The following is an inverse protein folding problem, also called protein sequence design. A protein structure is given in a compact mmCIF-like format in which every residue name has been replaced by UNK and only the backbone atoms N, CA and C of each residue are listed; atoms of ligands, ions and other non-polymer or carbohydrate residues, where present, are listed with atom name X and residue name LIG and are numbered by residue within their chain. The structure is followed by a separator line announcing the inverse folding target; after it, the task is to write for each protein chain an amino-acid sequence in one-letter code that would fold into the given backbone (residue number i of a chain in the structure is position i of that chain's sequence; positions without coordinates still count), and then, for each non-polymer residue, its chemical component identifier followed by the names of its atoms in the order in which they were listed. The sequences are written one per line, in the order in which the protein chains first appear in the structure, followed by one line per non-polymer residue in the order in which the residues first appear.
data_IF_749550458815
#
_entry.id   IF_749550458815
#
_cell.length_a   1.000
_cell.length_b   1.000
_cell.length_c   1.000
_cell.angle_alpha   90.00
_cell.angle_beta   90.00
_cell.angle_gamma   90.00
#
_symmetry.space_group_name_H-M   'P 1'
#
loop_
_entity.id
_entity.type
_entity.pdbx_description
1 polymer ?
#
# COMPACT_ATOMS: atom_id res chain seq x y z
N UNK A 1 3.12 -15.07 10.51
CA UNK A 1 5.07 -14.12 10.86
C UNK A 1 4.35 -13.53 11.30
N UNK A 2 4.83 -12.44 12.53
CA UNK A 2 4.69 -11.25 12.52
C UNK A 2 5.78 -10.52 12.76
N UNK A 3 6.38 -9.55 11.24
CA UNK A 3 7.63 -8.78 11.74
C UNK A 3 7.46 -7.41 11.78
N UNK A 4 8.31 -7.06 13.38
CA UNK A 4 8.09 -5.99 13.86
C UNK A 4 9.59 -5.50 14.71
N UNK A 5 9.68 -4.20 14.80
CA UNK A 5 10.88 -3.89 15.85
C UNK A 5 10.68 -3.85 17.14
N UNK A 6 11.51 -4.12 17.86
CA UNK A 6 11.45 -4.72 19.20
C UNK A 6 11.17 -3.87 19.99
N UNK A 7 10.98 -2.69 19.94
CA UNK A 7 9.76 -1.68 20.72
C UNK A 7 8.97 -1.26 20.19
N UNK A 8 7.92 -2.45 19.05
CA UNK A 8 6.68 -1.72 18.97
C UNK A 8 5.59 -2.20 19.67
N UNK A 9 5.78 -2.97 21.19
CA UNK A 9 4.90 -3.05 21.63
C UNK A 9 5.40 -2.53 22.88
N UNK A 10 4.19 -2.25 24.55
CA UNK A 10 4.50 -2.15 25.53
C UNK A 10 4.74 -3.21 25.98
N UNK A 11 4.32 -4.21 25.82
CA UNK A 11 4.50 -5.22 26.64
C UNK A 11 5.06 -6.64 25.63
N UNK A 12 5.99 -6.60 24.74
CA UNK A 12 6.02 -7.28 23.39
C UNK A 12 6.37 -8.52 24.03
N UNK A 13 7.14 -8.68 24.84
CA UNK A 13 7.31 -10.64 25.43
C UNK A 13 6.15 -11.02 25.73
N UNK A 14 5.31 -10.43 26.53
CA UNK A 14 3.93 -11.28 26.56
C UNK A 14 2.99 -11.52 25.63
N UNK A 15 3.09 -10.51 24.68
CA UNK A 15 2.73 -10.68 23.67
C UNK A 15 3.13 -11.70 22.68
N UNK A 16 4.00 -11.23 22.70
CA UNK A 16 5.13 -12.16 21.88
C UNK A 16 4.42 -13.83 22.18
N UNK A 17 4.80 -14.18 23.04
CA UNK A 17 4.29 -15.64 24.05
C UNK A 17 2.92 -16.29 24.14
N UNK A 18 1.75 -15.37 24.05
CA UNK A 18 0.69 -15.22 24.44
C UNK A 18 0.16 -15.66 22.64
N UNK A 19 1.07 -15.13 21.24
CA UNK A 19 0.69 -15.19 19.94
C UNK A 19 1.67 -17.01 19.96
N UNK A 20 3.09 -17.10 19.97
CA UNK A 20 2.88 -18.53 19.94
C UNK A 20 2.28 -19.64 20.68
N UNK A 21 1.74 -19.04 21.69
CA UNK A 21 1.15 -20.54 22.28
C UNK A 21 -0.32 -20.22 21.60
N UNK A 22 -1.01 -19.17 21.38
CA UNK A 22 -2.55 -19.24 20.07
C UNK A 22 -2.50 -19.33 18.76
N UNK A 23 -1.38 -19.05 18.61
CA UNK A 23 -1.47 -19.39 16.50
C UNK A 23 -0.57 -20.33 16.38
N UNK A 24 -1.02 -21.64 15.76
CA UNK A 24 -0.39 -22.65 15.52
C UNK A 24 1.25 -22.59 14.03
N UNK A 25 2.39 -22.63 14.56
CA UNK A 25 3.39 -22.26 13.46
C UNK A 25 3.88 -20.63 13.39
N UNK A 26 3.40 -20.43 14.61
CA UNK A 26 3.88 -18.67 14.79
C UNK A 26 5.00 -18.12 14.74
N UNK A 27 5.43 -17.49 14.00
CA UNK A 27 7.10 -17.32 13.90
C UNK A 27 6.90 -15.22 13.99
N UNK A 28 7.78 -14.98 14.93
CA UNK A 28 8.42 -13.50 15.31
C UNK A 28 9.46 -13.34 14.95
N UNK A 29 9.51 -12.29 13.76
CA UNK A 29 10.80 -11.54 13.37
C UNK A 29 10.85 -10.24 14.39
N UNK A 30 11.74 -10.27 15.06
CA UNK A 30 11.58 -8.86 15.71
C UNK A 30 13.33 -8.02 15.31
N UNK A 31 12.76 -6.90 14.99
CA UNK A 31 14.07 -6.11 14.55
C UNK A 31 14.99 -5.21 15.44
N UNK A 32 15.99 -5.72 15.96
CA UNK A 32 16.79 -5.28 17.43
C UNK A 32 17.05 -3.56 16.94
N UNK A 33 17.17 -2.74 18.05
CA UNK A 33 16.80 -1.56 17.70
C UNK A 33 18.64 -1.10 17.56
N UNK A 34 19.57 -2.22 17.62
CA UNK A 34 20.79 -1.94 17.67
C UNK A 34 21.44 -2.12 15.57
N UNK A 35 20.30 -3.05 15.09
CA UNK A 35 20.60 -3.03 13.56
C UNK A 35 19.44 -2.01 13.26
N UNK A 36 18.57 -1.61 13.25
CA UNK A 36 17.48 -0.49 12.48
C UNK A 36 16.69 0.26 14.05
N UNK A 37 17.59 1.94 14.09
CA UNK A 37 17.21 2.56 14.58
C UNK A 37 15.35 2.86 14.87
N UNK A 38 14.55 3.44 15.81
CA UNK A 38 12.89 3.79 15.11
C UNK A 38 13.12 4.79 14.59
N UNK A 39 14.40 5.71 14.88
CA UNK A 39 14.62 6.79 13.77
C UNK A 39 14.77 6.52 12.43
N UNK A 40 15.45 5.33 12.30
CA UNK A 40 15.18 4.58 10.25
C UNK A 40 14.49 4.23 10.60
N UNK A 41 13.66 3.21 11.29
CA UNK A 41 12.34 2.81 10.85
C UNK A 41 11.76 3.44 10.75
N UNK A 42 11.17 4.95 11.20
CA UNK A 42 10.14 5.92 10.65
C UNK A 42 10.85 6.27 9.15
N UNK A 43 11.87 6.86 9.08
CA UNK A 43 12.35 7.63 7.70
C UNK A 43 12.39 6.89 6.70
N UNK A 44 12.90 5.71 6.42
CA UNK A 44 12.71 4.10 5.73
C UNK A 44 11.03 4.17 5.21
N UNK A 45 10.68 3.46 6.11
CA UNK A 45 8.80 3.15 6.63
C UNK A 45 9.18 1.80 6.15
N UNK A 46 10.04 1.02 6.61
CA UNK A 46 10.47 -0.38 6.79
C UNK A 46 9.43 -1.64 6.98
N UNK A 47 8.75 -0.83 8.28
CA UNK A 47 7.31 -1.79 8.65
C UNK A 47 6.16 -1.44 8.06
N UNK A 48 6.23 -0.16 7.08
CA UNK A 48 4.92 0.00 5.84
C UNK A 48 5.53 -0.93 4.95
N UNK A 49 5.63 -1.87 4.88
CA UNK A 49 6.23 -3.02 3.61
C UNK A 49 4.66 -3.89 3.51
N UNK A 50 4.46 -4.07 2.35
CA UNK A 50 3.56 -5.42 2.68
C UNK A 50 4.20 -7.00 2.50
N UNK A 51 3.85 -7.90 3.37
CA UNK A 51 4.54 -9.09 3.50
C UNK A 51 3.46 -9.93 2.77
N UNK A 52 4.15 -10.44 1.33
CA UNK A 52 3.01 -11.61 0.39
C UNK A 52 3.32 -12.90 0.59
N UNK A 53 2.42 -13.58 0.53
CA UNK A 53 2.92 -15.14 0.19
C UNK A 53 2.63 -16.01 -0.99
N UNK A 54 3.84 -16.35 -0.99
CA UNK A 54 3.41 -17.75 -2.06
C UNK A 54 2.72 -18.40 -2.35
N UNK A 55 2.69 -19.12 -3.26
CA UNK A 55 1.85 -20.82 -3.18
C UNK A 55 2.73 -21.37 -2.87
N UNK A 56 4.13 -21.41 -2.71
CA UNK A 56 4.93 -22.23 -1.92
C UNK A 56 4.93 -22.19 -0.75
N UNK A 57 4.68 -21.41 0.18
CA UNK A 57 4.53 -20.84 1.38
C UNK A 57 5.92 -19.58 2.26
N UNK A 58 6.68 -19.34 0.82
CA UNK A 58 7.62 -18.33 0.95
C UNK A 58 6.86 -16.80 0.68
N UNK A 59 7.88 -16.08 1.39
CA UNK A 59 6.84 -14.71 2.04
C UNK A 59 8.26 -13.47 0.61
N UNK A 60 7.04 -12.66 0.01
CA UNK A 60 8.00 -11.29 -0.47
C UNK A 60 7.92 -10.07 0.09
N UNK A 61 8.82 -9.06 0.69
CA UNK A 61 8.70 -7.74 0.90
C UNK A 61 8.56 -7.05 -0.25
N UNK A 62 7.68 -6.41 0.24
CA UNK A 62 7.20 -5.25 -0.96
C UNK A 62 7.84 -3.63 0.21
N UNK A 63 8.52 -3.17 -0.13
CA UNK A 63 9.43 -1.91 0.21
C UNK A 63 9.54 -0.93 -0.47
N UNK A 64 9.62 0.31 0.32
CA UNK A 64 9.71 1.21 -0.56
C UNK A 64 10.97 1.79 -1.05
N UNK A 65 11.60 2.51 -1.95
CA UNK A 65 12.70 3.21 -2.42
C UNK A 65 13.49 3.64 -1.49
N UNK A 66 13.54 4.35 -0.50
CA UNK A 66 13.81 4.93 0.90
C UNK A 66 14.55 3.56 1.58
N UNK A 67 13.73 2.08 1.82
CA UNK A 67 14.77 1.35 2.44
C UNK A 67 15.83 0.82 1.79
N UNK A 68 16.30 0.53 0.38
CA UNK A 68 17.45 0.60 -0.62
C UNK A 68 18.09 1.90 -0.18
N UNK A 69 17.74 2.90 -0.35
CA UNK A 69 18.67 4.28 -0.16
C UNK A 69 19.61 3.62 1.03
N UNK A 70 18.73 3.43 2.45
CA UNK A 70 19.70 3.95 3.71
C UNK A 70 20.61 2.73 4.09
N UNK A 71 21.54 2.79 3.59
CA UNK A 71 22.77 1.14 4.22
C UNK A 71 22.38 0.48 5.24
N UNK A 72 21.93 1.12 6.29
CA UNK A 72 21.64 0.52 7.20
C UNK A 72 20.54 -0.56 7.51
N UNK A 73 19.89 -0.07 6.79
CA UNK A 73 18.39 -0.82 6.76
C UNK A 73 18.01 -1.75 5.41
N UNK A 74 18.89 -1.53 4.41
CA UNK A 74 18.92 -2.11 3.40
C UNK A 74 20.06 -3.30 3.86
N UNK A 75 21.44 -3.44 4.46
CA UNK A 75 21.98 -4.07 5.24
C UNK A 75 21.46 -5.40 6.11
N UNK A 76 20.72 -4.65 6.64
CA UNK A 76 19.03 -5.36 7.85
C UNK A 76 18.42 -6.57 6.46
N UNK A 77 17.93 -6.19 5.66
CA UNK A 77 16.91 -6.80 4.89
C UNK A 77 17.53 -7.86 4.00
N UNK A 78 19.05 -7.22 3.47
CA UNK A 78 19.59 -8.37 2.86
C UNK A 78 20.25 -9.72 3.90
N UNK A 79 20.56 -9.33 5.12
CA UNK A 79 20.93 -10.13 6.01
C UNK A 79 19.65 -11.18 7.12
N UNK A 80 18.40 -10.12 6.63
CA UNK A 80 17.51 -10.93 6.64
C UNK A 80 16.82 -12.03 5.54
N UNK A 81 16.66 -11.35 4.41
CA UNK A 81 16.36 -12.08 3.40
C UNK A 81 17.94 -13.50 3.09
N UNK A 82 18.79 -13.67 3.42
CA UNK A 82 19.61 -14.68 3.72
C UNK A 82 19.52 -15.36 5.56
N UNK A 83 18.97 -15.01 5.95
CA UNK A 83 18.34 -16.33 6.98
C UNK A 83 17.23 -17.00 7.02
N UNK A 84 17.29 -18.38 7.65
CA UNK A 84 16.52 -19.10 7.40
C UNK A 84 15.16 -18.31 8.40
N UNK A 85 14.19 -18.21 7.08
CA UNK A 85 12.67 -17.66 7.29
C UNK A 85 12.23 -17.53 6.10
N UNK A 86 10.91 -17.90 6.44
CA UNK A 86 10.35 -17.38 5.03
C UNK A 86 10.64 -16.15 4.13
N UNK A 87 10.90 -14.96 4.48
CA UNK A 87 11.28 -14.00 4.16
C UNK A 87 12.32 -14.06 2.83
N UNK A 88 11.94 -15.00 1.61
CA UNK A 88 12.93 -15.31 0.11
C UNK A 88 12.92 -13.89 -0.60
N UNK A 89 12.15 -12.95 -0.98
CA UNK A 89 12.27 -12.00 -1.52
C UNK A 89 11.83 -10.51 -1.15
N UNK A 90 12.81 -9.49 -1.43
CA UNK A 90 12.53 -7.75 -1.52
C UNK A 90 12.56 -7.77 -2.99
N UNK A 91 11.20 -7.12 -2.99
CA UNK A 91 10.69 -6.28 -3.69
C UNK A 91 10.75 -4.60 -3.57
N UNK A 92 11.25 -3.76 -4.29
CA UNK A 92 11.43 -2.34 -4.43
C UNK A 92 10.84 -1.84 -5.22
N UNK A 93 9.80 -0.58 -4.93
CA UNK A 93 9.16 0.01 -5.59
C UNK A 93 9.03 2.06 -5.42
N UNK A 94 9.23 2.74 -6.14
CA UNK A 94 9.57 3.87 -6.21
C UNK A 94 8.10 4.69 -6.16
N UNK A 95 8.03 4.89 -4.57
CA UNK A 95 6.69 5.62 -4.05
C UNK A 95 6.91 7.12 -4.35
N UNK A 96 7.91 7.93 -4.33
CA UNK A 96 8.62 8.84 -3.42
C UNK A 96 7.20 10.31 -3.03
N UNK A 97 6.29 10.16 -4.32
CA UNK A 97 5.14 11.27 -3.82
C UNK A 97 4.12 10.82 -2.79
N UNK A 98 3.91 9.64 -2.51
CA UNK A 98 3.14 8.87 -1.79
C UNK A 98 4.04 9.00 -0.34
N UNK A 99 5.04 8.72 -0.42
CA UNK A 99 6.64 8.49 0.99
C UNK A 99 6.35 9.81 1.25
N UNK A 100 6.37 11.24 0.73
CA UNK A 100 6.40 12.23 0.80
C UNK A 100 5.58 13.21 1.70
N UNK A 101 4.33 12.37 1.88
CA UNK A 101 2.92 12.67 2.37
C UNK A 101 2.94 11.40 4.14
N UNK A 102 4.30 11.02 3.98
CA UNK A 102 3.64 9.62 4.93
C UNK A 102 3.09 7.88 4.17
N UNK A 103 2.89 8.20 3.22
CA UNK A 103 2.07 6.72 2.44
C UNK A 103 3.17 6.16 1.84
N UNK A 104 3.53 4.88 2.58
CA UNK A 104 4.41 3.76 2.23
C UNK A 104 3.60 2.33 1.37
N UNK A 105 3.99 1.12 1.27
CA UNK A 105 3.45 0.72 0.20
C UNK A 105 2.21 -0.37 0.80
N UNK A 106 2.61 -0.48 2.35
CA UNK A 106 1.02 -0.84 3.03
C UNK A 106 0.09 0.07 3.39
N UNK A 107 0.42 1.38 3.28
CA UNK A 107 -0.65 2.92 3.24
C UNK A 107 -1.56 2.86 2.27
N UNK A 108 -1.30 2.58 0.93
CA UNK A 108 -2.05 2.52 -0.11
C UNK A 108 -2.75 1.63 -0.43
N UNK A 109 -3.10 0.55 0.46
CA UNK A 109 -3.63 -0.59 0.25
C UNK A 109 -4.65 -1.50 1.27
N UNK A 110 -5.47 -1.67 0.63
CA UNK A 110 -6.50 -2.88 1.71
C UNK A 110 -6.52 -4.37 1.49
N UNK A 111 -6.32 -4.82 3.28
CA UNK A 111 -6.11 -6.02 2.61
C UNK A 111 -7.84 -7.06 2.48
N UNK A 112 -8.07 -7.49 1.61
CA UNK A 112 -9.46 -8.38 1.98
C UNK A 112 -9.41 -9.77 1.66
N UNK A 113 -9.50 -10.71 2.76
CA UNK A 113 -9.73 -12.27 2.34
C UNK A 113 -10.61 -12.21 1.69
N UNK A 114 -10.78 -13.24 0.80
CA UNK A 114 -11.92 -13.53 -0.02
C UNK A 114 -11.81 -14.81 -0.63
N UNK A 115 -13.17 -15.91 -0.91
CA UNK A 115 -12.88 -17.15 -0.84
C UNK A 115 -13.47 -16.94 -2.43
N UNK A 116 -13.14 -18.24 -3.63
CA UNK A 116 -13.29 -17.92 -4.99
C UNK A 116 -15.08 -17.27 -4.78
N UNK A 117 -15.89 -17.78 -4.53
CA UNK A 117 -17.39 -17.15 -4.67
C UNK A 117 -17.51 -15.58 -4.50
N UNK A 118 -16.76 -15.23 -3.26
CA UNK A 118 -16.55 -13.77 -2.96
C UNK A 118 -16.32 -12.91 -3.93
N UNK A 119 -15.18 -13.39 -4.23
CA UNK A 119 -14.33 -13.01 -5.07
C UNK A 119 -15.10 -13.09 -6.97
N UNK A 120 -15.94 -13.55 -6.99
CA UNK A 120 -16.66 -13.44 -8.14
C UNK A 120 -17.62 -12.67 -8.30
N UNK A 121 -18.17 -12.26 -7.17
CA UNK A 121 -19.39 -11.27 -6.63
C UNK A 121 -18.43 -9.85 -6.00
N UNK A 122 -17.28 -9.43 -6.28
CA UNK A 122 -16.74 -8.17 -5.93
C UNK A 122 -16.95 -7.74 -7.85
N UNK A 123 -17.17 -6.31 -7.84
CA UNK A 123 -17.23 -5.39 -9.06
C UNK A 123 -16.23 -5.96 -9.91
N UNK A 124 -16.26 -6.60 -10.65
CA UNK A 124 -15.10 -6.87 -12.15
C UNK A 124 -14.61 -5.90 -12.78
N UNK A 125 -15.11 -4.58 -12.90
CA UNK A 125 -14.32 -3.10 -13.15
C UNK A 125 -13.71 -2.86 -12.24
N UNK A 126 -13.22 -3.39 -11.41
CA UNK A 126 -11.83 -2.80 -10.34
C UNK A 126 -10.87 -4.36 -10.38
N UNK A 127 -10.89 -4.97 -10.57
CA UNK A 127 -10.02 -6.02 -10.44
C UNK A 127 -9.04 -5.62 -12.24
N UNK A 128 -7.27 -5.59 -11.05
CA UNK A 128 -6.64 -5.41 -12.17
C UNK A 128 -6.41 -6.07 -12.99
N UNK A 129 -6.43 -6.05 -14.13
CA UNK A 129 -5.71 -6.75 -15.26
C UNK A 129 -5.06 -5.64 -16.41
N UNK A 130 -4.44 -5.91 -17.59
CA UNK A 130 -3.86 -5.28 -18.31
C UNK A 130 -4.79 -3.99 -19.10
N UNK A 131 -6.26 -4.39 -19.18
CA UNK A 131 -6.95 -3.93 -19.89
C UNK A 131 -7.14 -2.41 -19.03
N UNK A 132 -7.54 -2.68 -17.29
CA UNK A 132 -7.74 -2.04 -16.47
C UNK A 132 -6.59 -0.77 -16.48
N UNK A 133 -5.06 -1.67 -16.02
CA UNK A 133 -3.99 -0.64 -16.30
C UNK A 133 -4.32 -0.11 -17.06
N UNK A 134 -3.90 -0.43 -18.95
CA UNK A 134 -4.04 0.70 -19.45
C UNK A 134 -4.91 1.85 -19.61
N UNK A 135 -5.79 1.63 -19.14
CA UNK A 135 -7.19 2.38 -19.53
C UNK A 135 -7.23 3.53 -18.42
N UNK A 136 -6.32 3.28 -17.07
CA UNK A 136 -6.29 3.87 -15.80
C UNK A 136 -5.26 4.93 -16.56
N UNK A 137 -3.94 4.32 -16.93
CA UNK A 137 -3.10 4.90 -17.37
C UNK A 137 -3.57 6.49 -18.70
N UNK A 138 -4.34 5.68 -19.19
CA UNK A 138 -4.81 6.66 -20.73
C UNK A 138 -5.49 7.93 -19.63
N UNK A 139 -6.43 7.47 -18.84
CA UNK A 139 -7.26 8.58 -18.05
C UNK A 139 -6.43 9.07 -17.12
N UNK A 140 -5.50 8.55 -16.76
CA UNK A 140 -4.06 9.49 -15.76
C UNK A 140 -3.41 10.96 -17.03
N UNK A 141 -3.03 10.28 -17.63
CA UNK A 141 -2.58 10.88 -19.06
C UNK A 141 -3.17 11.79 -19.09
N UNK A 142 -4.62 11.81 -19.43
CA UNK A 142 -5.57 13.28 -20.12
C UNK A 142 -5.81 14.35 -18.87
N UNK A 143 -6.05 13.86 -17.84
CA UNK A 143 -6.83 14.65 -16.62
C UNK A 143 -5.84 15.23 -15.45
N UNK A 144 -4.62 14.73 -15.49
CA UNK A 144 -3.50 14.97 -14.56
C UNK A 144 -2.75 15.83 -15.17
N UNK A 145 -2.11 16.73 -14.00
CA UNK A 145 -1.32 17.79 -14.08
C UNK A 145 -0.06 17.34 -13.82
N UNK A 146 0.88 17.84 -13.98
CA UNK A 146 2.37 17.62 -13.90
C UNK A 146 2.98 18.45 -12.62
N UNK A 147 2.04 19.15 -12.63
CA UNK A 147 2.03 20.17 -11.20
C UNK A 147 1.17 20.47 -10.29
N UNK A 148 1.16 20.74 -9.07
CA UNK A 148 0.20 20.91 -8.64
C UNK A 148 0.66 22.52 -7.04
N UNK A 149 0.31 22.97 -6.91
CA UNK A 149 0.42 23.62 -5.75
C UNK A 149 -0.88 24.35 -5.14
N UNK A 150 -0.21 24.52 -3.44
CA UNK A 150 -1.67 25.47 -2.90
C UNK A 150 -2.64 26.30 -3.29
N UNK A 151 -1.99 27.31 -4.05
CA UNK A 151 -2.55 28.10 -4.70
C UNK A 151 -3.45 27.91 -6.38
N UNK A 152 -2.80 26.58 -6.77
CA UNK A 152 -3.45 26.10 -7.85
C UNK A 152 -4.86 25.54 -7.44
N UNK A 153 -5.52 25.18 -6.31
CA UNK A 153 -6.43 25.03 -5.36
C UNK A 153 -7.55 25.78 -6.03
N UNK A 154 -7.33 27.52 -6.20
CA UNK A 154 -7.98 28.25 -6.36
C UNK A 154 -8.44 28.33 -8.04
N UNK A 155 -7.71 27.30 -8.58
CA UNK A 155 -8.47 27.86 -10.15
C UNK A 155 -9.77 26.53 -10.33
N UNK A 156 -10.79 27.36 -11.00
CA UNK A 156 -11.59 26.46 -11.39
C UNK A 156 -12.15 25.75 -12.29
N UNK A 157 -10.38 26.02 -13.31
CA UNK A 157 -10.52 25.12 -13.98
C UNK A 157 -10.50 23.79 -13.85
N UNK A 158 -9.41 23.88 -12.94
CA UNK A 158 -8.55 21.91 -11.85
C UNK A 158 -10.26 21.86 -11.13
N UNK A 159 -11.28 22.37 -10.79
CA UNK A 159 -12.57 21.92 -10.45
C UNK A 159 -13.28 21.45 -11.65
N UNK A 160 -13.33 22.10 -12.41
CA UNK A 160 -14.24 21.04 -13.97
C UNK A 160 -13.61 19.97 -14.07
N UNK A 161 -11.94 19.94 -14.55
CA UNK A 161 -11.08 18.94 -14.99
C UNK A 161 -11.23 17.22 -14.24
N UNK A 162 -10.96 17.65 -12.55
CA UNK A 162 -11.56 16.54 -11.21
C UNK A 162 -12.96 15.93 -11.95
N UNK A 163 -14.06 17.15 -11.67
CA UNK A 163 -15.44 16.43 -11.85
C UNK A 163 -15.69 15.74 -13.29
N UNK A 164 -15.47 16.33 -14.72
CA UNK A 164 -15.17 16.08 -15.40
C UNK A 164 -14.09 13.77 -15.63
N UNK A 165 -13.11 14.10 -14.72
CA UNK A 165 -12.30 12.86 -14.17
C UNK A 165 -13.09 11.81 -13.77
N UNK A 166 -13.59 12.13 -12.69
CA UNK A 166 -14.66 11.07 -11.71
C UNK A 166 -15.97 10.86 -12.56
N UNK A 167 -16.56 11.44 -13.34
CA UNK A 167 -16.99 11.26 -14.07
C UNK A 167 -17.25 9.70 -15.07
N UNK A 168 -16.03 10.15 -15.46
CA UNK A 168 -15.47 9.24 -17.10
C UNK A 168 -15.13 7.87 -16.08
N UNK A 169 -14.21 8.46 -14.53
CA UNK A 169 -13.58 7.47 -13.33
C UNK A 169 -14.43 6.57 -13.48
N UNK A 170 -15.71 6.87 -12.56
CA UNK A 170 -16.80 6.33 -12.46
C UNK A 170 -17.82 5.15 -13.44
N UNK A 171 -17.61 5.75 -15.13
CA UNK A 171 -17.95 4.87 -16.37
C UNK A 171 -17.01 3.39 -15.94
N UNK A 172 -16.09 3.77 -16.20
CA UNK A 172 -14.99 3.24 -16.44
C UNK A 172 -14.81 2.10 -15.39
N UNK A 173 -14.94 2.61 -14.12
CA UNK A 173 -14.64 1.57 -12.49
C UNK A 173 -16.55 1.35 -12.93
N UNK A 174 -17.19 1.21 -13.37
CA UNK A 174 -18.87 0.93 -13.01
C UNK A 174 -19.67 0.69 -12.40
N UNK A 175 -19.33 2.40 -11.16
CA UNK A 175 -19.84 2.42 -10.21
C UNK A 175 -21.30 3.00 -9.97
N UNK A 176 -21.44 4.16 -11.45
CA UNK A 176 -22.50 4.74 -11.23
C UNK A 176 -22.55 5.94 -10.18
N UNK A 177 -23.50 6.60 -10.58
CA UNK A 177 -23.65 7.88 -9.90
C UNK A 177 -23.00 7.60 -7.96
N UNK A 178 -21.51 7.53 -8.02
CA UNK A 178 -21.06 7.15 -6.64
C UNK A 178 -20.96 8.02 -6.22
N UNK A 179 -20.57 9.87 -6.75
CA UNK A 179 -20.27 10.97 -6.12
C UNK A 179 -21.24 11.92 -5.95
N UNK A 180 -21.19 12.58 -4.82
CA UNK A 180 -22.38 13.55 -4.40
C UNK A 180 -22.26 14.54 -6.01
N UNK A 181 -21.91 15.06 -6.52
CA UNK A 181 -21.78 16.06 -7.60
C UNK A 181 -22.89 15.46 -8.66
N UNK A 182 -22.35 14.37 -8.73
CA UNK A 182 -23.27 13.53 -9.69
C UNK A 182 -24.80 13.20 -9.54
N UNK A 183 -25.58 13.21 -8.50
CA UNK A 183 -26.87 13.17 -8.09
C UNK A 183 -27.59 14.53 -7.92
N UNK A 184 -26.88 15.59 -7.63
CA UNK A 184 -27.35 17.09 -7.59
C UNK A 184 -27.80 17.46 -9.14
N UNK A 185 -27.79 16.64 -9.92
CA UNK A 185 -28.35 16.88 -11.32
C UNK A 185 -29.62 16.52 -11.71
N UNK A 186 -30.44 15.96 -10.74
CA UNK A 186 -31.72 15.11 -11.16
C UNK A 186 -32.72 16.48 -10.55
N UNK A 187 -32.32 17.98 -10.18
CA UNK A 187 -33.50 18.71 -9.54
C UNK A 187 -33.56 19.93 -10.62
N UNK A 188 -34.25 20.15 -11.91
CA UNK A 188 -35.09 21.02 -11.94
C UNK A 188 -35.90 21.46 -11.58
N UNK A 189 -36.08 22.22 -10.73
CA UNK A 189 -37.30 23.05 -9.77
C UNK A 189 -36.88 24.35 -9.93
#
# INVERSE_FOLDING_TARGET
MLFCHQQAFARQSQLLANLRARVNGFMAIEVPATQVSVSDAVSTYLFNSQLLSRDDGSMMLVLPQECREHAGVWGYLNELLAADNPISELKVFDLRESMANGGGPACLRLRVVLTEEERRAVNPAVMMNDTLFNALNDWVDRYYRDRLTAADLADPQLLREGREALDVLSQLLNLGSVYPFQREGGGNG
#
